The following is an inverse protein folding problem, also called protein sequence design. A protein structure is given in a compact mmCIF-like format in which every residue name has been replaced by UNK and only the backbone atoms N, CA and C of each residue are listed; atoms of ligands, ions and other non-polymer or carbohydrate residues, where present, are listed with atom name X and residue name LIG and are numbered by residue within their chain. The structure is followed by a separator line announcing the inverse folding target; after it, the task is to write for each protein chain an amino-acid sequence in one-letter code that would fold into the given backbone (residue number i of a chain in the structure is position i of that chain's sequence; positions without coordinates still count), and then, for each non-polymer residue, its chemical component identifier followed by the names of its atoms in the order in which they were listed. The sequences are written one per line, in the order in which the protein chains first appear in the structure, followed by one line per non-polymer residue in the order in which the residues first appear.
data_IF_764346355213
#
_entry.id   IF_764346355213
#
_cell.length_a   1.000
_cell.length_b   1.000
_cell.length_c   1.000
_cell.angle_alpha   90.00
_cell.angle_beta   90.00
_cell.angle_gamma   90.00
#
_symmetry.space_group_name_H-M   'P 1'
#
loop_
_entity.id
_entity.type
_entity.pdbx_description
1 polymer ?
#
# COMPACT_ATOMS: atom_id res chain seq x y z
N UNK A 1 -1.16 -9.34 -3.53
CA UNK A 1 -2.35 -8.39 -4.30
C UNK A 1 -1.53 -7.51 -5.79
N UNK A 2 -0.31 -7.48 -5.08
CA UNK A 2 0.62 -6.70 -5.88
C UNK A 2 2.14 -6.83 -5.44
N UNK A 3 3.13 -7.12 -6.48
CA UNK A 3 4.75 -6.79 -5.85
C UNK A 3 4.96 -5.31 -6.60
N UNK A 4 5.82 -4.37 -5.53
CA UNK A 4 5.88 -3.28 -5.92
C UNK A 4 7.70 -3.47 -6.09
N UNK A 5 8.52 -2.41 -6.97
CA UNK A 5 10.08 -2.83 -6.41
C UNK A 5 10.36 -2.87 -4.92
N UNK A 6 10.51 -2.14 -4.37
CA UNK A 6 10.92 -2.38 -2.89
C UNK A 6 9.60 -3.42 -1.88
N UNK A 7 8.73 -3.53 -2.45
CA UNK A 7 7.95 -3.59 -1.64
C UNK A 7 6.96 -4.78 -2.28
N UNK A 8 6.17 -5.75 -1.27
CA UNK A 8 4.94 -6.48 -1.38
C UNK A 8 3.81 -6.33 -1.06
N UNK A 9 2.47 -6.23 -1.62
CA UNK A 9 1.61 -6.23 -0.89
C UNK A 9 0.29 -7.33 -0.94
N UNK A 10 -0.01 -7.39 0.28
CA UNK A 10 -1.31 -8.73 0.75
C UNK A 10 -2.24 -7.91 0.88
N UNK A 11 -3.36 -8.81 0.70
CA UNK A 11 -4.45 -8.47 1.23
C UNK A 11 -4.83 -9.18 2.70
N UNK A 12 -5.53 -8.74 3.55
CA UNK A 12 -5.97 -9.07 4.80
C UNK A 12 -6.92 -8.43 5.23
N UNK A 13 -7.47 -9.18 6.69
CA UNK A 13 -8.66 -8.83 7.29
C UNK A 13 -7.77 -8.48 8.64
N UNK A 14 -8.41 -6.94 9.04
CA UNK A 14 -8.85 -7.05 10.27
C UNK A 14 -9.58 -7.54 10.87
N UNK A 15 -8.37 -8.58 11.85
CA UNK A 15 -9.58 -9.53 12.93
C UNK A 15 -10.71 -8.90 14.15
N UNK A 16 -10.06 -7.81 14.38
CA UNK A 16 -10.90 -6.97 15.62
C UNK A 16 -12.54 -6.24 14.50
N UNK A 17 -11.77 -5.26 13.55
CA UNK A 17 -12.55 -4.75 13.00
C UNK A 17 -13.83 -5.61 11.94
N UNK A 18 -12.68 -6.51 11.68
CA UNK A 18 -13.49 -7.28 9.90
C UNK A 18 -13.31 -6.41 8.96
N UNK A 19 -12.05 -5.49 9.17
CA UNK A 19 -12.27 -4.31 7.38
C UNK A 19 -11.15 -4.86 7.08
N UNK A 20 -11.46 -5.20 5.70
CA UNK A 20 -10.28 -5.93 4.53
C UNK A 20 -9.56 -4.85 4.13
N UNK A 21 -8.32 -5.10 4.68
CA UNK A 21 -7.00 -3.82 4.64
C UNK A 21 -5.92 -4.43 3.45
N UNK A 22 -4.95 -3.42 2.64
CA UNK A 22 -3.94 -3.72 2.24
C UNK A 22 -3.11 -3.39 3.12
N UNK A 23 -1.95 -4.60 3.37
CA UNK A 23 -0.82 -4.54 3.95
C UNK A 23 0.55 -4.29 2.62
N UNK A 24 1.08 -3.64 2.88
CA UNK A 24 2.47 -3.25 2.41
C UNK A 24 3.46 -3.32 2.84
N UNK A 25 4.45 -4.37 2.80
CA UNK A 25 5.35 -5.27 3.47
C UNK A 25 6.63 -4.46 2.56
N UNK A 26 7.33 -3.82 3.71
CA UNK A 26 8.44 -2.95 2.91
C UNK A 26 9.67 -4.23 3.29
N UNK A 27 10.58 -4.40 2.02
CA UNK A 27 12.12 -5.46 1.94
C UNK A 27 12.89 -4.07 2.28
N UNK A 28 13.38 -4.29 3.09
CA UNK A 28 14.75 -3.80 3.34
C UNK A 28 15.90 -4.78 2.63
N UNK A 29 16.51 -4.14 1.82
CA UNK A 29 17.35 -4.95 0.88
C UNK A 29 18.50 -4.32 1.65
N UNK A 30 19.54 -5.19 2.26
CA UNK A 30 20.76 -4.68 2.86
C UNK A 30 21.41 -3.56 4.17
N UNK A 31 19.55 -3.21 4.71
CA UNK A 31 19.64 -1.71 5.19
C UNK A 31 20.33 -0.68 4.58
N UNK A 32 20.55 -0.59 3.13
CA UNK A 32 21.31 0.84 2.93
C UNK A 32 20.83 2.06 2.77
N UNK A 33 21.56 3.34 3.53
CA UNK A 33 20.92 4.29 4.50
C UNK A 33 20.17 5.31 3.83
N UNK A 34 20.03 5.08 2.01
CA UNK A 34 19.74 5.89 1.35
C UNK A 34 17.92 5.31 0.90
N UNK A 35 17.41 3.98 0.71
CA UNK A 35 16.25 3.32 0.99
C UNK A 35 15.91 3.67 2.17
N UNK A 36 16.67 3.50 3.56
CA UNK A 36 16.32 3.81 4.94
C UNK A 36 15.42 4.98 4.65
N UNK A 37 16.20 6.09 4.23
CA UNK A 37 16.15 7.81 4.22
C UNK A 37 14.34 7.59 3.55
N UNK A 38 14.38 7.07 1.95
CA UNK A 38 13.67 7.25 0.88
C UNK A 38 11.83 6.67 1.76
N UNK A 39 12.18 5.69 2.42
CA UNK A 39 11.38 4.76 2.90
C UNK A 39 10.54 5.55 4.33
N UNK A 40 11.49 6.35 5.19
CA UNK A 40 11.09 7.02 6.33
C UNK A 40 10.51 8.55 5.31
N UNK A 41 10.80 8.81 4.21
CA UNK A 41 10.25 10.24 3.56
C UNK A 41 8.94 9.88 3.49
N UNK A 42 8.71 8.97 2.62
CA UNK A 42 7.59 8.20 2.30
C UNK A 42 6.32 7.78 2.90
N UNK A 43 7.03 7.55 4.30
CA UNK A 43 5.99 7.00 5.67
C UNK A 43 5.57 8.31 5.90
N UNK A 44 6.60 9.27 6.57
CA UNK A 44 6.14 11.09 6.93
C UNK A 44 5.46 11.86 6.21
N UNK A 45 5.78 12.10 4.66
CA UNK A 45 4.74 12.39 3.81
C UNK A 45 3.26 11.45 3.87
N UNK A 46 3.13 10.17 3.76
CA UNK A 46 1.81 9.50 3.82
C UNK A 46 1.00 9.71 5.24
N UNK A 47 1.79 10.24 6.35
CA UNK A 47 1.36 10.53 7.76
C UNK A 47 0.68 12.00 7.41
N UNK A 48 0.77 12.61 6.99
CA UNK A 48 0.65 13.76 6.83
C UNK A 48 -0.70 14.18 5.69
N UNK A 49 -1.09 13.21 4.67
CA UNK A 49 -1.93 13.18 3.88
C UNK A 49 -3.34 13.01 4.17
N UNK A 50 -4.47 13.27 3.91
CA UNK A 50 -5.58 13.10 5.04
C UNK A 50 -6.63 14.09 3.44
N UNK A 51 -6.52 13.41 2.48
CA UNK A 51 -7.25 13.87 1.05
C UNK A 51 -8.46 12.72 0.48
N UNK A 52 -9.97 12.90 -0.15
CA UNK A 52 -10.65 12.11 -0.54
C UNK A 52 -9.67 11.29 -2.04
N UNK A 53 -8.90 11.64 -2.31
CA UNK A 53 -8.72 11.27 -3.47
C UNK A 53 -6.81 10.89 -3.32
N UNK A 54 -6.69 10.51 -2.22
CA UNK A 54 -5.34 10.45 -1.94
C UNK A 54 -5.22 9.01 -0.89
N UNK A 55 -4.54 7.94 -1.11
CA UNK A 55 -5.05 7.10 -0.33
C UNK A 55 -4.11 6.82 1.35
N UNK A 56 -5.02 6.70 2.47
CA UNK A 56 -4.80 7.35 3.83
C UNK A 56 -3.54 5.79 4.02
N UNK A 57 -2.33 6.03 4.91
CA UNK A 57 -2.27 5.30 5.50
C UNK A 57 -2.64 5.19 7.02
N UNK A 58 -3.41 4.10 6.90
CA UNK A 58 -4.37 3.79 8.43
C UNK A 58 -3.21 3.60 9.54
N UNK A 59 -2.04 3.03 9.24
CA UNK A 59 -1.14 2.24 10.32
C UNK A 59 0.03 1.68 10.13
N UNK A 60 0.84 1.42 10.93
CA UNK A 60 2.07 0.97 11.06
C UNK A 60 2.29 -0.33 11.82
N UNK A 61 2.90 -1.72 11.00
CA UNK A 61 2.32 -2.96 11.74
C UNK A 61 4.33 -3.36 11.85
N UNK A 62 4.56 -3.63 12.62
CA UNK A 62 6.16 -4.29 12.84
C UNK A 62 6.33 -5.46 13.77
N UNK A 63 6.56 -6.36 12.58
CA UNK A 63 6.64 -7.81 13.46
C UNK A 63 7.99 -8.09 14.30
N UNK A 64 7.70 -8.35 15.48
CA UNK A 64 9.30 -9.01 16.56
C UNK A 64 10.13 -9.71 16.10
N UNK A 65 9.09 -10.69 15.31
CA UNK A 65 10.64 -12.28 14.66
C UNK A 65 10.95 -12.36 13.50
N UNK A 66 10.58 -10.68 12.94
CA UNK A 66 11.28 -10.78 11.26
C UNK A 66 11.97 -9.45 10.78
N UNK A 67 11.44 -9.02 11.67
CA UNK A 67 12.28 -7.34 11.68
C UNK A 67 11.24 -6.27 9.92
N UNK A 68 10.23 -6.88 9.90
CA UNK A 68 9.18 -6.74 9.12
C UNK A 68 8.56 -5.52 9.64
N UNK A 69 8.19 -4.45 8.56
CA UNK A 69 7.97 -3.13 8.59
C UNK A 69 6.74 -3.51 7.52
N UNK A 70 5.25 -3.16 8.14
CA UNK A 70 4.09 -3.26 7.38
C UNK A 70 3.28 -2.09 7.18
N UNK A 71 3.07 -1.49 6.25
CA UNK A 71 1.74 0.22 5.95
C UNK A 71 0.79 -0.64 5.81
N UNK A 72 -0.02 -0.07 6.64
CA UNK A 72 -1.87 -0.87 6.83
C UNK A 72 -2.49 0.47 5.46
N UNK A 73 -3.10 0.18 4.52
CA UNK A 73 -4.12 1.02 3.72
C UNK A 73 -5.03 0.46 3.91
N UNK A 74 -6.32 1.44 3.37
CA UNK A 74 -7.46 0.49 2.84
C UNK A 74 -7.00 -0.58 1.41
N UNK A 75 -8.26 -1.24 1.40
CA UNK A 75 -8.16 -2.13 0.08
C UNK A 75 -9.00 -0.96 -1.08
N UNK A 76 -7.93 -1.69 -2.23
CA UNK A 76 -8.52 -0.83 -2.89
C UNK A 76 -8.99 -2.20 -4.20
N UNK A 77 -10.13 -2.52 -4.76
CA UNK A 77 -10.64 -3.54 -5.38
C UNK A 77 -9.98 -3.87 -7.09
N UNK A 78 -9.53 -2.60 -7.23
CA UNK A 78 -9.05 -2.34 -8.77
C UNK A 78 -7.82 -0.99 -8.63
N UNK A 79 -7.51 -1.18 -9.87
CA UNK A 79 -6.22 -0.28 -10.26
C UNK A 79 -6.66 -0.27 -11.61
N UNK A 80 -6.41 1.23 -12.09
CA UNK A 80 -6.49 1.90 -13.29
C UNK A 80 -5.97 0.95 -14.19
N UNK A 81 -4.68 0.61 -14.43
CA UNK A 81 -4.24 -0.25 -15.39
C UNK A 81 -4.85 -1.53 -15.87
N UNK A 82 -5.61 -2.54 -14.38
CA UNK A 82 -6.34 -3.59 -14.34
C UNK A 82 -7.59 -3.66 -15.47
N UNK A 83 -7.75 -2.05 -14.94
CA UNK A 83 -9.10 -1.76 -15.45
C UNK A 83 -9.16 -2.02 -17.41
N UNK A 84 -7.81 -1.08 -17.12
CA UNK A 84 -7.54 -0.93 -18.59
C UNK A 84 -7.70 -2.29 -19.63
N UNK A 85 -7.11 -3.13 -18.86
CA UNK A 85 -6.64 -4.87 -19.54
C UNK A 85 -7.94 -5.66 -19.66
N UNK A 86 -9.11 -5.39 -18.80
CA UNK A 86 -10.01 -6.10 -18.42
C UNK A 86 -11.13 -5.81 -20.00
N UNK A 87 -10.60 -7.15 -20.24
CA UNK A 87 -12.18 -7.21 -21.81
C UNK A 87 -14.05 -6.85 -21.32
N UNK A 88 -14.48 -5.80 -22.18
CA UNK A 88 -16.35 -5.29 -21.38
C UNK A 88 -15.68 -4.28 -20.00
N UNK A 89 -14.96 -3.51 -19.79
CA UNK A 89 -14.87 -2.76 -18.99
C UNK A 89 -14.78 -1.51 -20.44
N UNK A 90 -16.09 -0.37 -20.57
CA UNK A 90 -15.84 0.63 -21.10
C UNK A 90 -15.66 1.95 -20.45
N UNK A 91 -15.07 2.82 -20.69
CA UNK A 91 -14.68 3.93 -19.83
C UNK A 91 -15.48 5.14 -21.42
N UNK A 92 -16.19 6.34 -20.54
CA UNK A 92 -16.94 6.76 -21.32
C UNK A 92 -16.11 8.13 -21.33
N UNK A 93 -16.31 8.55 -22.46
CA UNK A 93 -16.25 9.99 -23.11
C UNK A 93 -16.36 11.32 -21.84
N UNK A 94 -15.26 12.41 -21.45
CA UNK A 94 -15.40 13.37 -20.87
C UNK A 94 -16.27 13.96 -21.26
N UNK A 95 -17.39 14.46 -20.67
CA UNK A 95 -18.26 15.80 -20.75
C UNK A 95 -18.09 17.15 -20.98
#
# INVERSE_FOLDING_TARGET
IGQGTYSNVYKARDLETGKIVALKKVRFVNMDPESVRFMAREINILRRLDHPNVVKLEGLVTSRMSCGLYLVFEYMEHDLAGLSCTAGVKFTEPQ
#
